data_IF_525705229439
#
_entry.id   IF_525705229439
#
_cell.length_a   1.000
_cell.length_b   1.000
_cell.length_c   1.000
_cell.angle_alpha   90.00
_cell.angle_beta   90.00
_cell.angle_gamma   90.00
#
_symmetry.space_group_name_H-M   'P 1'
#
loop_
_entity.id
_entity.type
_entity.pdbx_description
1 polymer ?
#
# COMPACT_ATOMS: atom_id res chain seq x y z
N UNK A 1 11.14 18.30 7.06
CA UNK A 1 9.73 17.86 6.87
C UNK A 1 8.96 18.98 7.61
N UNK A 2 9.53 18.74 9.16
CA UNK A 2 8.44 20.65 9.77
C UNK A 2 8.54 21.73 9.21
N UNK A 3 9.47 21.74 8.51
CA UNK A 3 9.57 23.48 7.88
C UNK A 3 8.47 23.47 7.01
N UNK A 4 8.03 22.43 5.99
CA UNK A 4 7.68 22.49 5.21
C UNK A 4 6.03 23.01 5.85
N UNK A 5 5.43 22.07 6.80
CA UNK A 5 4.48 22.02 7.29
C UNK A 5 3.87 23.25 8.12
N UNK A 6 5.38 24.04 8.48
CA UNK A 6 4.94 25.44 8.82
C UNK A 6 4.99 26.53 8.18
N UNK A 7 5.50 26.05 7.12
CA UNK A 7 5.47 27.26 5.60
C UNK A 7 4.07 27.03 5.13
N UNK A 8 3.42 25.82 5.15
CA UNK A 8 2.00 25.32 4.38
C UNK A 8 1.23 26.10 5.48
N UNK A 9 1.19 25.98 6.83
CA UNK A 9 0.50 26.90 7.85
C UNK A 9 0.20 27.72 7.73
N UNK A 10 1.85 28.79 7.15
CA UNK A 10 1.99 29.94 7.47
C UNK A 10 1.13 30.71 6.20
N UNK A 11 1.36 30.00 5.23
CA UNK A 11 0.84 30.21 3.93
C UNK A 11 -0.47 30.67 3.68
N UNK A 12 -0.90 29.30 4.01
CA UNK A 12 -2.71 29.29 4.85
C UNK A 12 -3.14 30.43 5.25
N UNK A 13 -2.24 30.48 6.39
CA UNK A 13 -2.70 31.88 7.22
C UNK A 13 -2.85 32.89 6.63
N UNK A 14 -1.43 33.07 5.84
CA UNK A 14 -1.39 34.28 4.88
C UNK A 14 -2.76 34.56 3.61
N UNK A 15 -2.88 33.52 3.38
CA UNK A 15 -3.80 33.46 2.09
C UNK A 15 -5.74 33.85 2.71
N UNK A 16 -5.36 33.22 4.06
CA UNK A 16 -6.80 33.23 4.84
C UNK A 16 -7.11 34.98 5.41
N UNK A 17 -5.51 35.58 5.95
CA UNK A 17 -5.34 36.93 6.87
C UNK A 17 -5.61 37.83 5.38
N UNK A 18 -4.92 37.93 4.48
CA UNK A 18 -5.19 38.56 3.49
C UNK A 18 -6.09 38.38 2.51
N UNK A 19 -6.86 37.39 2.46
CA UNK A 19 -8.23 37.58 1.96
C UNK A 19 -9.16 38.39 2.90
N UNK A 20 -9.17 38.19 4.41
CA UNK A 20 -9.53 38.59 5.08
C UNK A 20 -9.52 40.12 5.16
N UNK A 21 -8.58 40.75 5.27
CA UNK A 21 -8.22 42.24 4.88
C UNK A 21 -9.07 43.05 3.75
N UNK A 22 -8.97 41.49 2.59
CA UNK A 22 -9.58 42.49 1.45
C UNK A 22 -10.82 42.62 1.44
N UNK A 23 -11.63 41.54 2.27
CA UNK A 23 -13.01 41.39 1.77
C UNK A 23 -13.42 41.44 3.43
N UNK A 24 -13.37 42.93 3.54
CA UNK A 24 -13.94 43.40 4.71
C UNK A 24 -15.17 43.93 4.49
N UNK A 25 -15.79 43.81 3.37
CA UNK A 25 -17.06 44.66 2.65
C UNK A 25 -18.07 43.58 3.88
N UNK A 26 -18.94 44.57 4.27
CA UNK A 26 -20.69 43.69 4.64
C UNK A 26 -21.49 43.69 3.59
N UNK A 27 -21.99 42.42 3.76
CA UNK A 27 -23.03 41.85 2.43
C UNK A 27 -24.12 41.05 3.22
N UNK A 28 -25.17 41.84 2.52
CA UNK A 28 -26.21 41.93 2.83
C UNK A 28 -27.09 40.35 2.43
N UNK A 29 -27.57 38.85 3.54
CA UNK A 29 -28.13 38.19 3.28
C UNK A 29 -29.46 38.73 3.33
N UNK A 30 -30.34 38.32 2.32
CA UNK A 30 -31.51 38.57 2.15
C UNK A 30 -32.47 37.36 2.33
N UNK A 31 -33.23 36.48 3.58
CA UNK A 31 -33.44 35.84 3.78
C UNK A 31 -35.22 35.66 3.28
N UNK A 32 -35.97 34.71 2.71
CA UNK A 32 -37.04 34.76 2.42
C UNK A 32 -38.75 35.20 3.00
N UNK A 33 -38.31 35.91 4.34
CA UNK A 33 -39.45 36.84 5.05
C UNK A 33 -39.02 38.49 5.15
N UNK A 34 -37.82 38.77 4.13
CA UNK A 34 -37.85 40.55 4.21
C UNK A 34 -36.84 40.55 5.43
N UNK A 35 -36.47 39.24 6.03
CA UNK A 35 -35.18 39.79 6.92
C UNK A 35 -34.29 40.11 6.31
N UNK A 36 -33.41 40.68 6.74
CA UNK A 36 -31.82 40.97 6.34
C UNK A 36 -30.76 41.26 7.49
N UNK A 37 -29.87 40.12 6.97
CA UNK A 37 -28.39 39.73 7.87
C UNK A 37 -27.69 40.39 7.26
N UNK A 38 -26.93 41.47 7.88
CA UNK A 38 -25.17 41.91 7.21
C UNK A 38 -24.57 40.82 7.97
N UNK A 39 -23.53 40.86 7.22
CA UNK A 39 -22.32 39.88 7.62
C UNK A 39 -21.46 40.33 6.73
N UNK A 40 -19.75 40.11 7.21
CA UNK A 40 -18.66 40.75 6.37
C UNK A 40 -18.31 39.42 5.66
N UNK A 41 -18.26 39.74 4.25
CA UNK A 41 -17.79 38.73 2.97
C UNK A 41 -17.34 37.72 3.52
N UNK A 42 -15.83 37.65 4.40
CA UNK A 42 -14.82 36.81 4.70
C UNK A 42 -15.47 36.23 5.21
N UNK A 43 -16.75 36.20 6.59
CA UNK A 43 -17.13 34.75 7.50
C UNK A 43 -18.01 33.97 6.40
N UNK A 44 -19.27 34.67 5.19
CA UNK A 44 -19.60 34.01 4.93
C UNK A 44 -18.91 32.92 3.93
N UNK A 45 -17.78 33.42 3.41
CA UNK A 45 -16.72 32.24 2.58
C UNK A 45 -16.42 31.54 3.51
N UNK A 46 -15.61 31.87 4.38
CA UNK A 46 -15.14 31.15 5.09
C UNK A 46 -15.90 29.55 5.77
N UNK A 47 -17.44 30.10 6.25
CA UNK A 47 -18.31 29.26 6.97
C UNK A 47 -19.01 28.18 5.69
N UNK A 48 -19.08 28.31 4.10
CA UNK A 48 -19.06 27.78 3.04
C UNK A 48 -18.34 26.83 2.86
N UNK A 49 -17.19 26.95 3.05
CA UNK A 49 -15.76 26.18 2.88
C UNK A 49 -15.55 25.93 3.68
N UNK A 50 -15.55 25.72 5.18
CA UNK A 50 -15.90 24.97 6.09
C UNK A 50 -16.50 23.74 6.34
N UNK A 51 -18.03 24.28 5.50
CA UNK A 51 -19.49 22.79 5.27
C UNK A 51 -18.75 22.53 4.46
N UNK A 52 -17.84 22.71 3.36
CA UNK A 52 -17.12 22.12 2.16
C UNK A 52 -16.21 21.30 2.25
N UNK A 53 -15.48 21.77 3.17
CA UNK A 53 -14.51 20.55 3.73
C UNK A 53 -14.90 19.83 4.50
N UNK A 54 -15.88 19.56 5.59
CA UNK A 54 -16.56 18.93 6.15
C UNK A 54 -17.31 18.19 5.70
N UNK A 55 -18.09 18.22 4.41
CA UNK A 55 -18.85 17.27 3.66
C UNK A 55 -17.58 16.39 2.69
N UNK A 56 -16.87 17.49 2.20
CA UNK A 56 -15.62 16.50 1.40
C UNK A 56 -15.12 15.17 2.36
N UNK A 57 -14.77 15.84 3.81
CA UNK A 57 -14.06 14.80 4.57
C UNK A 57 -15.10 13.69 4.78
N UNK A 58 -16.18 14.31 4.82
CA UNK A 58 -17.46 12.95 5.09
C UNK A 58 -17.74 12.31 3.55
N UNK A 59 -17.71 13.04 2.99
CA UNK A 59 -17.73 11.89 1.46
C UNK A 59 -16.44 10.91 1.46
N UNK A 60 -14.90 10.82 1.85
CA UNK A 60 -14.26 10.63 1.88
C UNK A 60 -14.38 9.06 2.85
N UNK A 61 -14.57 9.43 4.04
CA UNK A 61 -14.81 8.62 5.41
C UNK A 61 -15.62 6.99 4.49
N UNK A 62 -16.78 6.54 4.03
CA UNK A 62 -17.54 5.67 3.18
C UNK A 62 -16.39 4.83 2.78
N UNK A 63 -16.20 5.69 1.26
CA UNK A 63 -15.42 4.49 0.88
C UNK A 63 -13.92 4.12 1.28
N UNK A 64 -13.29 4.79 2.36
CA UNK A 64 -12.10 4.24 3.11
C UNK A 64 -12.85 2.85 3.69
N UNK A 65 -14.29 3.04 4.25
CA UNK A 65 -14.72 1.96 4.86
C UNK A 65 -15.10 0.97 4.03
N UNK A 66 -15.36 0.77 3.00
CA UNK A 66 -15.59 0.18 2.19
C UNK A 66 -14.29 -0.57 1.93
N UNK A 67 -12.81 -0.30 1.18
CA UNK A 67 -11.76 -0.62 1.19
C UNK A 67 -11.63 -1.76 2.85
N UNK A 68 -11.51 -1.06 3.68
CA UNK A 68 -11.25 -1.87 5.09
C UNK A 68 -11.75 -2.79 4.95
N UNK A 69 -13.85 -3.19 4.60
CA UNK A 69 -14.64 -4.23 4.07
C UNK A 69 -13.99 -5.39 3.63
N UNK A 70 -13.97 -4.93 2.28
CA UNK A 70 -13.33 -5.67 1.44
C UNK A 70 -11.73 -6.52 1.28
N UNK A 71 -10.80 -5.67 2.47
CA UNK A 71 -9.67 -6.66 2.65
C UNK A 71 -9.60 -7.32 3.95
N UNK A 72 -10.38 -7.12 4.29
CA UNK A 72 -10.96 -8.54 5.67
C UNK A 72 -11.76 -10.19 4.43
N UNK A 73 -12.61 -9.24 3.83
CA UNK A 73 -13.57 -10.18 3.17
C UNK A 73 -12.46 -11.13 1.91
N UNK A 74 -11.15 -10.44 1.39
CA UNK A 74 -10.10 -10.95 0.50
C UNK A 74 -9.21 -11.99 1.62
N UNK A 75 -8.91 -11.77 2.74
CA UNK A 75 -8.26 -12.33 3.67
C UNK A 75 -8.58 -13.50 4.62
N UNK A 76 -10.48 -13.81 4.62
CA UNK A 76 -11.03 -14.96 4.57
C UNK A 76 -11.28 -15.76 3.41
N UNK A 77 -11.06 -15.55 1.89
CA UNK A 77 -10.85 -15.96 0.75
C UNK A 77 -9.47 -16.52 0.56
N UNK A 78 -8.48 -16.56 0.80
CA UNK A 78 -6.99 -16.76 0.94
C UNK A 78 -6.86 -18.58 1.64
N UNK A 79 -6.54 -19.41 0.74
CA UNK A 79 -6.55 -20.83 0.81
C UNK A 79 -5.21 -20.75 2.43
N UNK A 80 -5.52 -21.62 2.94
CA UNK A 80 -4.12 -21.63 4.15
C UNK A 80 -2.61 -22.34 3.49
N UNK A 81 -2.03 -21.80 3.99
CA UNK A 81 -0.35 -21.71 3.44
C UNK A 81 -0.87 -23.37 3.81
N UNK A 82 -0.56 -24.58 3.21
CA UNK A 82 -0.50 -25.93 3.60
C UNK A 82 1.27 -26.25 4.19
N UNK A 83 1.39 -25.54 5.56
CA UNK A 83 3.09 -25.73 6.22
C UNK A 83 2.74 -27.25 6.26
N UNK A 84 3.72 -27.64 4.69
CA UNK A 84 4.17 -29.20 5.10
C UNK A 84 4.87 -29.04 6.01
N UNK A 85 4.43 -29.51 7.64
CA UNK A 85 5.78 -29.83 8.61
C UNK A 85 5.84 -31.40 8.66
N UNK A 86 6.38 -31.90 7.36
CA UNK A 86 6.22 -33.72 7.26
C UNK A 86 8.36 -33.88 6.85
N UNK A 87 9.10 -32.98 7.50
CA UNK A 87 10.54 -33.32 7.01
C UNK A 87 11.61 -32.68 8.67
N UNK A 88 10.85 -33.40 9.59
CA UNK A 88 11.89 -33.29 10.68
C UNK A 88 12.08 -35.48 11.25
N UNK A 89 12.54 -35.71 10.31
CA UNK A 89 13.26 -37.04 10.85
C UNK A 89 14.56 -36.96 11.25
N UNK A 90 14.81 -37.24 12.54
CA UNK A 90 15.61 -37.60 13.56
C UNK A 90 16.88 -38.44 12.49
N UNK A 91 17.84 -38.81 13.45
CA UNK A 91 18.61 -40.21 12.95
C UNK A 91 18.40 -41.02 13.51
N UNK A 92 18.11 -42.57 12.76
CA UNK A 92 18.22 -43.78 13.44
C UNK A 92 20.11 -44.11 13.86
N UNK A 93 20.34 -44.59 14.83
CA UNK A 93 21.80 -45.40 14.83
C UNK A 93 21.42 -46.77 14.68
N UNK A 94 22.21 -47.16 14.54
CA UNK A 94 21.94 -49.18 14.93
C UNK A 94 21.55 -49.93 13.50
N UNK A 95 22.07 -50.19 12.09
CA UNK A 95 22.06 -51.49 11.65
C UNK A 95 23.60 -51.62 11.02
N UNK A 96 23.78 -52.93 12.25
CA UNK A 96 25.32 -53.35 12.04
C UNK A 96 25.27 -54.51 11.68
N UNK A 97 25.65 -54.92 10.86
CA UNK A 97 26.07 -56.24 10.17
C UNK A 97 27.02 -56.22 9.16
N UNK A 98 28.10 -56.90 9.51
CA UNK A 98 29.66 -56.79 8.75
C UNK A 98 29.49 -57.68 7.56
N UNK A 99 29.82 -57.44 6.13
CA UNK A 99 30.22 -58.45 5.16
C UNK A 99 31.24 -57.42 4.16
N UNK A 100 32.46 -57.72 4.81
CA UNK A 100 33.92 -57.28 3.54
C UNK A 100 33.43 -57.34 2.69
N UNK A 101 33.83 -56.92 1.43
CA UNK A 101 34.46 -57.17 0.49
C UNK A 101 35.19 -55.95 -0.24
N UNK A 102 36.64 -56.30 -0.40
CA UNK A 102 37.75 -55.57 -1.03
C UNK A 102 37.71 -55.60 -2.61
N UNK A 103 37.75 -54.02 -2.84
CA UNK A 103 37.32 -53.36 -4.16
C UNK A 103 38.23 -52.54 -4.76
N UNK A 104 39.05 -52.13 -5.70
CA UNK A 104 39.05 -50.46 -5.86
C UNK A 104 38.10 -49.70 -6.69
N UNK A 105 38.03 -48.42 -6.19
CA UNK A 105 36.92 -47.39 -6.59
C UNK A 105 37.28 -47.75 -7.98
N UNK A 106 36.08 -48.54 -8.73
CA UNK A 106 35.30 -48.15 -10.04
C UNK A 106 34.09 -47.03 -9.76
N UNK A 107 34.31 -46.09 -10.27
CA UNK A 107 33.38 -44.96 -10.69
C UNK A 107 32.34 -46.07 -11.39
N UNK A 108 31.04 -45.67 -10.96
CA UNK A 108 29.71 -46.15 -12.04
C UNK A 108 29.45 -44.82 -13.00
N UNK A 109 29.59 -45.63 -14.32
CA UNK A 109 29.39 -45.14 -15.34
C UNK A 109 28.08 -44.38 -15.45
N UNK A 110 27.94 -43.54 -16.75
CA UNK A 110 26.60 -43.42 -17.59
C UNK A 110 25.82 -42.35 -17.36
N UNK A 111 25.63 -41.13 -17.02
CA UNK A 111 24.42 -40.31 -17.42
C UNK A 111 23.99 -40.56 -18.74
N UNK A 112 22.66 -40.96 -19.25
CA UNK A 112 22.39 -40.93 -20.58
C UNK A 112 22.29 -39.85 -21.41
N UNK A 113 23.49 -39.58 -22.00
CA UNK A 113 22.93 -37.85 -22.99
C UNK A 113 22.44 -38.48 -24.08
N UNK A 114 21.36 -37.59 -24.58
CA UNK A 114 20.25 -37.07 -25.22
C UNK A 114 20.48 -37.46 -26.73
N UNK A 115 20.34 -38.15 -27.52
CA UNK A 115 21.13 -38.30 -28.96
C UNK A 115 20.44 -36.64 -29.55
N UNK A 116 21.10 -36.31 -30.28
CA UNK A 116 21.55 -35.23 -31.00
C UNK A 116 21.46 -34.00 -31.02
N UNK A 117 22.34 -33.43 -30.49
CA UNK A 117 22.17 -31.74 -30.72
C UNK A 117 23.74 -31.18 -31.15
N UNK A 118 23.86 -30.64 -33.02
CA UNK A 118 25.40 -30.71 -33.34
C UNK A 118 25.01 -28.99 -32.58
N UNK A 119 26.90 -29.05 -32.02
CA UNK A 119 27.03 -28.30 -31.27
C UNK A 119 27.13 -27.03 -32.57
N UNK A 120 26.68 -25.71 -32.12
CA UNK A 120 26.79 -24.06 -32.09
C UNK A 120 28.05 -24.15 -32.39
N UNK A 121 29.12 -24.23 -33.69
CA UNK A 121 30.56 -23.66 -34.32
C UNK A 121 30.64 -22.31 -34.08
N UNK A 122 30.98 -21.81 -33.28
CA UNK A 122 31.13 -20.25 -33.20
C UNK A 122 31.98 -19.97 -33.85
N UNK A 123 31.81 -18.59 -35.07
CA UNK A 123 32.80 -18.80 -35.41
C UNK A 123 34.34 -17.38 -34.64
N UNK A 124 35.15 -17.56 -35.16
CA UNK A 124 36.54 -16.95 -34.34
C UNK A 124 36.87 -16.32 -35.85
N UNK A 125 36.81 -15.22 -35.66
CA UNK A 125 37.77 -13.66 -35.75
C UNK A 125 36.84 -12.47 -35.50
#
# INVERSE_FOLDING_TARGET
MRALNWLWRGLLFFVLFAFALNNQHLVELKWFLGYSWQAPMVFVVLGVFALGCVTGVLAMLPSWWRHRRDARNRALLLPEPVVNSKQTAAPSPFDSGPSTRSGPPTLPAELPFPPDMPAPRKPAK
#
